data_IF_344716660180
#
_entry.id   IF_344716660180
#
_cell.length_a   1.000
_cell.length_b   1.000
_cell.length_c   1.000
_cell.angle_alpha   90.00
_cell.angle_beta   90.00
_cell.angle_gamma   90.00
#
_symmetry.space_group_name_H-M   'P 1'
#
loop_
_entity.id
_entity.type
_entity.pdbx_description
1 polymer ?
#
# COMPACT_ATOMS: atom_id res chain seq x y z
N UNK A 1 22.08 -2.78 -3.70
CA UNK A 1 21.52 -2.77 -2.51
C UNK A 1 20.96 -4.59 -2.40
N UNK A 2 21.10 -4.50 -1.14
CA UNK A 2 21.38 -5.85 -0.53
C UNK A 2 19.26 -6.45 -0.36
N UNK A 3 19.08 -7.25 -1.56
CA UNK A 3 17.50 -7.54 -1.69
C UNK A 3 16.50 -7.93 -0.65
N UNK A 4 17.60 -8.00 1.12
CA UNK A 4 16.64 -8.60 2.01
C UNK A 4 16.30 -6.73 2.68
N UNK A 5 17.63 -6.19 2.44
CA UNK A 5 17.31 -4.67 3.26
C UNK A 5 16.00 -3.58 2.58
N UNK A 6 16.11 -4.12 0.88
CA UNK A 6 15.12 -3.14 -0.10
C UNK A 6 13.65 -4.16 0.68
N UNK A 7 13.23 -5.54 1.26
CA UNK A 7 12.41 -6.07 1.46
C UNK A 7 12.10 -5.59 3.01
N UNK A 8 13.18 -5.00 3.95
CA UNK A 8 12.91 -4.36 5.06
C UNK A 8 12.61 -3.18 4.74
N UNK A 9 12.79 -2.53 4.28
CA UNK A 9 12.51 -0.84 3.66
C UNK A 9 10.64 -1.01 2.89
N UNK A 10 10.89 -1.62 2.53
CA UNK A 10 8.91 -1.94 2.17
C UNK A 10 8.49 -2.04 2.84
N UNK A 11 8.72 -3.22 3.95
CA UNK A 11 7.66 -3.73 5.35
C UNK A 11 7.86 -2.68 5.74
N UNK A 12 8.34 -1.47 6.19
CA UNK A 12 8.74 -0.85 7.26
C UNK A 12 9.31 -1.65 8.47
N UNK A 13 9.65 -3.16 8.88
CA UNK A 13 10.25 -3.54 9.58
C UNK A 13 12.12 -3.29 9.46
N UNK A 14 12.30 -3.69 10.62
CA UNK A 14 14.18 -4.10 10.55
C UNK A 14 14.26 -4.79 10.39
N UNK A 15 15.25 -4.68 9.21
CA UNK A 15 16.29 -6.36 8.67
C UNK A 15 16.49 -7.50 9.84
N UNK A 16 16.58 -7.18 11.46
CA UNK A 16 16.65 -8.59 12.16
C UNK A 16 15.43 -8.85 12.01
N UNK A 17 14.06 -8.41 11.78
CA UNK A 17 12.93 -9.34 11.83
C UNK A 17 12.21 -10.10 10.63
N UNK A 18 13.47 -9.91 9.80
CA UNK A 18 13.48 -10.90 8.25
C UNK A 18 15.18 -11.73 8.41
N UNK A 19 15.51 -11.81 9.43
CA UNK A 19 16.92 -12.93 9.31
C UNK A 19 16.93 -14.54 9.45
N UNK A 20 15.63 -15.00 9.31
CA UNK A 20 14.78 -16.24 8.47
C UNK A 20 15.22 -16.23 7.16
N UNK A 21 14.92 -15.58 6.13
CA UNK A 21 15.16 -15.08 5.22
C UNK A 21 16.62 -15.03 4.58
N UNK A 22 17.67 -14.84 5.67
CA UNK A 22 18.88 -14.79 5.45
C UNK A 22 19.66 -15.96 4.30
N UNK A 23 18.56 -17.17 4.15
CA UNK A 23 19.16 -18.52 3.84
C UNK A 23 18.47 -18.69 2.31
N UNK A 24 17.73 -17.62 2.11
CA UNK A 24 17.08 -17.40 1.17
C UNK A 24 17.82 -17.31 -0.53
N UNK A 25 17.60 -17.34 -1.72
CA UNK A 25 18.16 -17.56 -2.74
C UNK A 25 18.35 -15.39 -2.95
N UNK A 26 18.91 -14.87 -3.72
CA UNK A 26 18.96 -13.59 -4.53
C UNK A 26 17.48 -13.54 -5.01
N UNK A 27 17.30 -14.72 -5.78
CA UNK A 27 15.93 -15.04 -6.74
C UNK A 27 14.25 -15.12 -6.07
N UNK A 28 14.93 -15.73 -4.76
CA UNK A 28 13.38 -15.93 -3.93
C UNK A 28 13.22 -14.47 -3.23
N UNK A 29 14.52 -13.56 -2.93
CA UNK A 29 14.34 -12.82 -2.25
C UNK A 29 13.11 -11.35 -3.04
N UNK A 30 13.76 -11.32 -4.37
CA UNK A 30 13.27 -10.41 -5.38
C UNK A 30 11.98 -10.75 -5.37
N UNK A 31 11.62 -12.32 -5.72
CA UNK A 31 9.80 -12.46 -6.03
C UNK A 31 9.67 -12.31 -5.13
N UNK A 32 9.65 -12.17 -3.58
CA UNK A 32 8.84 -11.66 -2.29
C UNK A 32 8.77 -10.00 -2.05
N UNK A 33 9.98 -9.60 -2.57
CA UNK A 33 9.75 -8.04 -3.03
C UNK A 33 8.55 -7.81 -4.17
N UNK A 34 8.70 -8.65 -5.23
CA UNK A 34 7.54 -8.02 -6.04
C UNK A 34 5.94 -8.75 -5.60
N UNK A 35 6.07 -9.53 -4.83
CA UNK A 35 4.44 -9.95 -4.17
C UNK A 35 4.57 -9.19 -3.48
N UNK A 36 5.08 -8.34 -1.98
CA UNK A 36 4.83 -7.68 -1.10
C UNK A 36 4.78 -5.87 -2.25
N UNK A 37 5.17 -5.54 -3.46
CA UNK A 37 5.12 -4.51 -3.79
C UNK A 37 3.41 -4.85 -4.64
N UNK A 38 3.12 -5.85 -5.41
CA UNK A 38 1.95 -6.23 -5.94
C UNK A 38 1.06 -5.73 -4.53
N UNK A 39 0.82 -6.66 -3.84
CA UNK A 39 0.03 -6.84 -2.46
C UNK A 39 -0.63 -5.29 -2.26
N UNK A 40 0.83 -4.20 -2.06
CA UNK A 40 0.10 -2.81 -1.38
C UNK A 40 -0.08 -2.32 -2.26
N UNK A 41 -0.05 -2.74 -3.88
CA UNK A 41 -0.68 -1.62 -4.89
C UNK A 41 -1.98 -1.70 -4.74
N UNK A 42 -2.42 -3.29 -4.43
CA UNK A 42 -3.65 -3.85 -4.51
C UNK A 42 -4.49 -3.04 -3.21
N UNK A 43 -3.85 -3.31 -2.70
CA UNK A 43 -4.56 -2.70 -0.92
C UNK A 43 -4.81 -0.98 -1.42
N UNK A 44 -3.92 -0.90 -1.50
CA UNK A 44 -4.08 0.96 -1.92
C UNK A 44 -4.88 1.02 -2.69
N UNK A 45 -5.18 0.36 -4.17
CA UNK A 45 -6.47 0.42 -5.04
C UNK A 45 -7.75 0.38 -4.20
N UNK A 46 -7.97 -0.87 -3.46
CA UNK A 46 -8.85 -1.29 -2.91
C UNK A 46 -9.70 -0.13 -1.88
N UNK A 47 -8.40 0.13 -1.21
CA UNK A 47 -8.50 1.32 -0.51
C UNK A 47 -9.57 2.74 -1.03
N UNK A 48 -9.06 3.38 -2.72
CA UNK A 48 -9.37 4.20 -3.30
C UNK A 48 -10.75 4.13 -3.43
N UNK A 49 -10.57 2.66 -4.20
CA UNK A 49 -12.45 2.30 -4.51
C UNK A 49 -13.15 2.25 -3.61
N UNK A 50 -13.04 1.28 -2.27
CA UNK A 50 -13.90 1.71 -0.94
C UNK A 50 -14.12 3.22 -0.85
N UNK A 51 -13.43 4.20 -1.18
CA UNK A 51 -13.41 5.73 -0.36
C UNK A 51 -14.51 6.09 -1.52
N UNK A 52 -13.91 5.98 -2.77
CA UNK A 52 -15.24 6.88 -3.85
C UNK A 52 -16.62 5.68 -3.80
N UNK A 53 -16.09 4.41 -3.35
CA UNK A 53 -17.65 3.99 -2.83
C UNK A 53 -18.42 4.46 -2.06
N UNK A 54 -18.06 4.55 -1.15
CA UNK A 54 -18.60 5.69 0.21
C UNK A 54 -19.11 6.81 -0.24
N UNK A 55 -18.20 7.83 -0.94
CA UNK A 55 -18.58 9.23 -1.48
C UNK A 55 -19.88 8.45 -2.17
N UNK A 56 -19.77 7.66 -3.43
CA UNK A 56 -20.64 7.26 -3.75
C UNK A 56 -22.53 7.04 -3.31
N UNK A 57 -22.19 6.34 -2.49
CA UNK A 57 -23.43 6.51 -1.67
C UNK A 57 -24.28 7.25 -0.60
N UNK A 58 -23.79 8.12 -1.18
CA UNK A 58 -23.95 9.89 0.07
C UNK A 58 -24.94 10.33 -1.40
N UNK A 59 -26.06 11.06 -0.97
CA UNK A 59 -26.93 11.87 -1.53
C UNK A 59 -26.43 12.72 -2.48
N UNK A 60 -26.38 12.83 -3.64
CA UNK A 60 -25.40 13.68 -4.63
C UNK A 60 -25.36 15.29 -3.93
N UNK A 61 -25.95 16.12 -3.55
CA UNK A 61 -25.55 17.36 -2.91
C UNK A 61 -24.86 17.16 -1.75
N UNK A 62 -24.56 15.96 -1.28
CA UNK A 62 -23.68 16.28 0.05
C UNK A 62 -22.11 15.66 -1.08
N UNK A 63 -22.07 14.71 -1.89
CA UNK A 63 -20.60 14.31 -2.16
C UNK A 63 -19.58 15.35 -2.53
N UNK A 64 -20.00 16.41 -2.48
CA UNK A 64 -18.73 17.59 -2.81
C UNK A 64 -18.68 17.83 -1.36
N UNK A 65 -18.86 18.00 -0.53
CA UNK A 65 -18.49 18.03 0.73
C UNK A 65 -17.84 17.11 1.45
N UNK A 66 -18.46 15.25 1.12
CA UNK A 66 -17.85 14.48 1.49
C UNK A 66 -16.53 14.19 0.76
N UNK A 67 -16.23 14.48 0.12
CA UNK A 67 -14.95 14.45 -0.68
C UNK A 67 -14.26 15.33 0.07
N UNK A 68 -14.44 16.65 0.04
CA UNK A 68 -13.42 17.46 0.77
C UNK A 68 -13.12 16.98 2.15
N UNK A 69 -13.48 16.48 2.74
CA UNK A 69 -13.43 16.22 4.00
C UNK A 69 -12.58 14.66 3.94
N UNK A 70 -12.96 13.65 3.26
CA UNK A 70 -12.43 12.43 2.61
C UNK A 70 -10.38 12.88 1.93
N UNK A 71 -10.66 13.51 1.09
CA UNK A 71 -9.63 14.01 0.59
C UNK A 71 -9.17 15.35 0.14
N UNK A 72 -8.76 16.23 1.53
CA UNK A 72 -8.34 17.16 1.64
C UNK A 72 -7.48 17.98 0.62
N UNK A 73 -6.68 17.13 0.54
CA UNK A 73 -5.87 17.74 -0.71
C UNK A 73 -6.08 18.26 -1.85
N UNK A 74 -7.34 17.62 -2.44
CA UNK A 74 -8.07 17.63 -3.96
C UNK A 74 -9.02 19.19 -3.97
N UNK A 75 -8.75 19.44 -2.76
CA UNK A 75 -9.85 21.13 -2.40
C UNK A 75 -9.04 22.25 -2.18
N UNK A 76 -7.95 22.21 -2.91
CA UNK A 76 -7.06 23.52 -3.15
C UNK A 76 -6.66 23.77 -4.40
#
# INVERSE_FOLDING_TARGET
>A
MDPLDSLAGRLGVPRSRLSGLDACSPADLGTLDDLVATTFAAEDTAVADGLDGTVRALPRPLRGRARALIFPEDAS
#
